data_IF_442705119424
#
_entry.id   IF_442705119424
#
_cell.length_a   1.000
_cell.length_b   1.000
_cell.length_c   1.000
_cell.angle_alpha   90.00
_cell.angle_beta   90.00
_cell.angle_gamma   90.00
#
_symmetry.space_group_name_H-M   'P 1'
#
loop_
_entity.id
_entity.type
_entity.pdbx_description
1 polymer ?
#
# COMPACT_ATOMS: atom_id res chain seq x y z
N UNK A 1 -1.66 -20.03 -33.30
CA UNK A 1 -0.28 -20.19 -33.32
C UNK A 1 0.42 -19.96 -31.86
N UNK A 2 1.40 -21.11 -31.88
CA UNK A 2 1.97 -21.16 -30.94
C UNK A 2 3.21 -20.43 -30.84
N UNK A 3 3.37 -19.19 -29.55
CA UNK A 3 4.22 -18.39 -29.36
C UNK A 3 5.75 -19.33 -29.16
N UNK A 4 6.82 -19.50 -29.73
CA UNK A 4 8.30 -20.09 -29.46
C UNK A 4 8.51 -19.34 -28.46
N UNK A 5 9.07 -19.95 -27.31
CA UNK A 5 9.36 -19.28 -26.18
C UNK A 5 10.88 -19.15 -26.43
N UNK A 6 11.08 -18.58 -26.41
CA UNK A 6 12.60 -18.49 -26.98
C UNK A 6 13.40 -18.36 -25.58
N UNK A 7 13.96 -19.61 -25.44
CA UNK A 7 14.63 -19.82 -23.86
C UNK A 7 16.44 -19.01 -24.29
N UNK A 8 16.87 -17.98 -23.17
CA UNK A 8 18.21 -17.69 -23.40
C UNK A 8 18.99 -18.87 -22.93
N UNK A 9 19.59 -19.22 -23.59
CA UNK A 9 20.36 -20.93 -23.19
C UNK A 9 21.58 -20.18 -22.44
N UNK A 10 22.13 -19.15 -23.31
CA UNK A 10 23.44 -18.75 -22.60
C UNK A 10 23.63 -18.25 -21.22
N UNK A 11 22.10 -17.87 -20.74
CA UNK A 11 22.26 -17.16 -19.08
C UNK A 11 23.20 -17.99 -17.76
N UNK A 12 23.11 -19.43 -17.40
CA UNK A 12 23.40 -20.19 -17.23
C UNK A 12 25.37 -19.90 -17.01
N UNK A 13 25.84 -19.39 -18.12
CA UNK A 13 27.17 -19.73 -18.90
C UNK A 13 27.57 -18.02 -18.85
N UNK A 14 26.70 -17.01 -18.38
CA UNK A 14 27.56 -16.11 -17.56
C UNK A 14 28.30 -16.10 -16.24
N UNK A 15 29.26 -15.40 -16.31
CA UNK A 15 29.56 -14.78 -15.12
C UNK A 15 29.05 -14.73 -13.68
N UNK A 16 28.70 -14.94 -12.26
CA UNK A 16 28.01 -15.13 -11.49
C UNK A 16 27.77 -13.53 -11.12
N UNK A 17 29.01 -12.68 -11.38
CA UNK A 17 28.43 -11.19 -11.15
C UNK A 17 27.54 -10.72 -12.01
N UNK A 18 27.99 -11.08 -13.32
CA UNK A 18 26.61 -10.67 -14.47
C UNK A 18 25.14 -11.22 -14.25
N UNK A 19 25.18 -12.75 -13.62
CA UNK A 19 23.89 -12.78 -13.58
C UNK A 19 23.35 -12.51 -12.31
N UNK A 20 23.89 -12.12 -11.41
CA UNK A 20 23.23 -11.06 -10.13
C UNK A 20 22.75 -10.07 -10.58
N UNK A 21 23.91 -9.10 -11.36
CA UNK A 21 23.07 -7.61 -12.00
C UNK A 21 21.72 -8.20 -12.61
N UNK A 22 21.53 -8.72 -13.82
CA UNK A 22 20.58 -9.18 -14.42
C UNK A 22 19.51 -9.70 -13.50
N UNK A 23 19.53 -9.92 -12.35
CA UNK A 23 18.68 -10.57 -10.96
C UNK A 23 18.15 -9.02 -10.39
N UNK A 24 19.36 -8.47 -10.63
CA UNK A 24 18.96 -6.54 -9.91
C UNK A 24 18.30 -5.63 -10.57
N UNK A 25 18.63 -6.26 -12.15
CA UNK A 25 18.03 -5.05 -12.98
C UNK A 25 16.38 -5.69 -13.04
N UNK A 26 15.89 -6.99 -12.98
CA UNK A 26 14.88 -7.43 -13.12
C UNK A 26 14.03 -7.30 -11.89
N UNK A 27 14.08 -6.79 -10.68
CA UNK A 27 13.71 -6.04 -10.06
C UNK A 27 12.59 -5.51 -10.52
N UNK A 28 11.46 -5.77 -10.26
CA UNK A 28 10.20 -4.90 -10.36
C UNK A 28 9.86 -3.39 -10.40
N UNK A 29 9.45 -2.36 -10.77
CA UNK A 29 8.72 -1.01 -11.10
C UNK A 29 8.09 -1.18 -9.09
N UNK A 30 8.40 0.32 -8.87
CA UNK A 30 7.74 0.24 -7.55
C UNK A 30 6.28 -0.31 -7.74
N UNK A 31 5.52 -0.71 -6.67
CA UNK A 31 4.21 -1.32 -6.60
C UNK A 31 3.08 -0.55 -5.71
N UNK A 32 2.02 -0.96 -6.43
CA UNK A 32 0.96 -0.22 -5.24
C UNK A 32 0.59 -1.45 -4.59
N UNK A 33 0.50 -1.76 -3.20
CA UNK A 33 0.20 -3.01 -2.74
C UNK A 33 -1.20 -2.53 -1.91
N UNK A 34 -2.39 -2.41 -2.62
CA UNK A 34 -3.74 -2.30 -1.94
C UNK A 34 -4.04 -3.41 -1.30
N UNK A 35 -4.56 -2.86 0.08
CA UNK A 35 -5.43 -3.08 1.17
C UNK A 35 -6.62 -3.35 1.19
N UNK A 36 -7.04 -4.53 1.33
CA UNK A 36 -8.76 -4.76 1.32
C UNK A 36 -9.15 -5.46 2.81
N UNK A 37 -10.44 -4.93 2.98
CA UNK A 37 -10.99 -5.75 4.37
C UNK A 37 -11.57 -6.87 4.01
N UNK A 38 -11.69 -7.77 4.34
CA UNK A 38 -12.48 -8.89 4.38
C UNK A 38 -13.40 -9.47 5.48
N UNK A 39 -14.49 -8.98 5.58
CA UNK A 39 -15.53 -9.14 6.81
C UNK A 39 -15.51 -10.60 6.88
N UNK A 40 -15.40 -11.57 6.30
CA UNK A 40 -15.83 -12.64 6.27
C UNK A 40 -14.31 -13.49 7.37
N UNK A 41 -13.04 -12.92 6.98
CA UNK A 41 -12.22 -13.28 7.47
C UNK A 41 -11.58 -12.59 8.64
N UNK A 42 -12.57 -11.31 9.13
CA UNK A 42 -12.00 -9.65 9.49
C UNK A 42 -10.51 -9.61 9.68
N UNK A 43 -10.12 -9.60 8.51
CA UNK A 43 -8.71 -9.18 8.17
C UNK A 43 -8.07 -8.24 7.00
N UNK A 44 -7.34 -7.97 7.19
CA UNK A 44 -6.80 -6.85 5.59
C UNK A 44 -6.43 -8.00 4.82
N UNK A 45 -6.35 -7.86 3.62
CA UNK A 45 -5.62 -9.16 2.60
C UNK A 45 -5.51 -7.72 1.32
N UNK A 46 -4.63 -8.12 0.56
CA UNK A 46 -4.08 -7.82 -0.72
C UNK A 46 -4.09 -8.78 -1.55
N UNK A 47 -4.61 -8.26 -3.21
CA UNK A 47 -4.72 -9.38 -4.36
C UNK A 47 -3.16 -9.23 -4.72
N UNK A 48 -2.25 -8.59 -4.19
CA UNK A 48 -0.56 -7.96 -4.75
C UNK A 48 -0.21 -9.18 -5.42
N UNK A 49 0.50 -9.57 -6.34
CA UNK A 49 0.98 -10.82 -6.93
C UNK A 49 2.66 -10.76 -6.45
N UNK A 50 2.89 -12.18 -5.73
CA UNK A 50 4.43 -11.68 -5.15
C UNK A 50 5.47 -12.10 -6.45
N UNK A 51 6.21 -10.85 -6.31
CA UNK A 51 6.92 -10.55 -7.47
C UNK A 51 7.89 -11.81 -8.33
N UNK A 52 7.81 -11.83 -9.58
CA UNK A 52 7.93 -13.06 -10.38
C UNK A 52 9.18 -13.39 -10.07
N UNK A 53 10.44 -12.70 -10.13
CA UNK A 53 11.62 -13.10 -10.04
C UNK A 53 11.96 -13.81 -8.34
N UNK A 54 11.20 -13.64 -7.20
CA UNK A 54 11.34 -14.67 -6.33
C UNK A 54 10.33 -16.28 -5.97
N UNK A 55 10.31 -16.06 -7.68
CA UNK A 55 9.44 -17.48 -8.06
C UNK A 55 10.24 -18.11 -9.19
N UNK A 56 11.19 -17.34 -9.72
CA UNK A 56 11.44 -17.76 -11.31
C UNK A 56 12.78 -19.14 -11.02
N UNK A 57 13.58 -18.35 -9.89
CA UNK A 57 14.70 -20.00 -9.60
C UNK A 57 15.67 -19.41 -8.09
N UNK A 58 15.95 -20.36 -7.57
CA UNK A 58 16.83 -20.00 -6.71
C UNK A 58 17.59 -19.22 -6.29
N UNK A 59 18.83 -19.01 -7.46
CA UNK A 59 19.50 -17.72 -7.83
C UNK A 59 18.60 -16.31 -7.73
N UNK A 60 17.83 -16.60 -8.26
CA UNK A 60 16.93 -14.93 -8.72
C UNK A 60 15.84 -14.73 -7.17
N UNK A 61 15.82 -16.04 -6.34
CA UNK A 61 15.12 -15.69 -5.02
C UNK A 61 16.33 -15.15 -3.97
N UNK A 62 16.93 -15.80 -4.36
CA UNK A 62 18.30 -15.23 -3.41
C UNK A 62 18.73 -13.56 -3.46
N UNK A 63 18.86 -13.40 -4.82
CA UNK A 63 18.90 -12.07 -4.94
C UNK A 63 18.49 -11.18 -4.39
N UNK A 64 17.22 -11.25 -4.84
CA UNK A 64 15.61 -10.30 -4.75
C UNK A 64 15.28 -10.98 -3.16
N UNK A 65 15.51 -11.27 -2.23
CA UNK A 65 14.64 -11.64 -0.99
C UNK A 65 15.12 -10.51 0.07
N UNK A 66 16.02 -9.99 -0.04
CA UNK A 66 16.60 -9.13 1.19
C UNK A 66 15.94 -7.55 0.77
N UNK A 67 15.39 -7.60 -0.25
CA UNK A 67 14.80 -6.06 -0.45
C UNK A 67 13.13 -6.28 0.03
N UNK A 68 12.77 -7.39 0.55
CA UNK A 68 11.39 -7.72 0.55
C UNK A 68 11.25 -8.07 1.57
N UNK A 69 10.48 -7.25 2.58
CA UNK A 69 9.89 -7.93 4.35
C UNK A 69 8.59 -8.63 4.04
N UNK A 70 8.18 -9.55 4.64
CA UNK A 70 7.36 -10.38 4.99
C UNK A 70 6.24 -9.53 6.08
N UNK A 71 5.38 -9.13 5.48
CA UNK A 71 4.30 -8.32 6.39
C UNK A 71 2.79 -9.26 6.43
N UNK A 72 2.36 -9.54 7.25
CA UNK A 72 1.52 -10.04 8.21
C UNK A 72 0.13 -9.20 8.89
N UNK A 73 -0.79 -8.87 8.52
CA UNK A 73 -1.54 -7.95 9.44
C UNK A 73 -2.29 -8.70 10.38
N UNK A 74 -2.41 -8.24 11.30
CA UNK A 74 -3.61 -8.94 12.46
C UNK A 74 -3.33 -10.11 12.06
N UNK A 75 -4.77 -11.16 12.61
CA UNK A 75 -4.63 -12.70 12.65
C UNK A 75 -4.97 -13.34 11.29
N UNK A 76 -4.43 -12.37 9.79
CA UNK A 76 -4.44 -12.57 8.56
C UNK A 76 -3.48 -14.08 8.25
N UNK A 77 -3.85 -14.87 7.26
CA UNK A 77 -3.22 -15.90 7.29
C UNK A 77 -2.24 -15.45 6.19
N UNK A 78 -2.68 -14.52 5.08
CA UNK A 78 -1.76 -14.03 3.97
C UNK A 78 -0.66 -13.51 4.88
N UNK A 79 0.64 -13.89 3.73
CA UNK A 79 1.88 -12.95 3.82
C UNK A 79 2.26 -12.09 2.75
N UNK A 80 2.13 -11.06 3.11
CA UNK A 80 2.45 -9.88 2.06
C UNK A 80 4.00 -9.41 1.81
N UNK A 81 4.67 -9.44 0.58
CA UNK A 81 5.71 -9.21 0.54
C UNK A 81 6.39 -7.80 0.26
N UNK A 82 6.58 -6.71 0.80
CA UNK A 82 6.50 -5.61 0.79
C UNK A 82 8.43 -5.14 0.84
N UNK A 83 8.41 -4.18 -0.22
CA UNK A 83 10.02 -3.86 -0.53
C UNK A 83 9.41 -1.82 0.34
N UNK A 84 9.94 -1.70 1.14
CA UNK A 84 9.38 -0.65 1.87
C UNK A 84 9.94 0.61 1.19
N UNK A 85 11.48 0.89 0.78
CA UNK A 85 11.96 1.84 0.04
C UNK A 85 10.90 2.38 -1.28
N UNK A 86 10.44 0.92 -2.09
CA UNK A 86 10.06 1.22 -3.18
C UNK A 86 8.25 0.86 -3.37
N UNK A 87 7.50 0.06 -2.89
CA UNK A 87 6.57 0.06 -3.02
C UNK A 87 5.58 0.70 -1.84
N UNK A 88 4.11 1.26 -2.40
CA UNK A 88 3.51 1.86 -2.12
C UNK A 88 2.45 1.47 -1.28
N UNK A 89 1.93 1.29 0.21
CA UNK A 89 0.37 0.91 1.00
C UNK A 89 -0.21 1.54 0.68
N UNK A 90 -1.52 1.43 0.02
CA UNK A 90 -2.47 1.44 -0.43
C UNK A 90 -3.74 1.22 0.47
N UNK A 91 -4.71 1.88 1.02
CA UNK A 91 -5.98 1.83 1.98
C UNK A 91 -7.05 2.21 0.48
N UNK A 92 -7.24 1.02 -0.10
CA UNK A 92 -7.69 1.55 -1.24
C UNK A 92 -9.62 1.03 -1.02
N UNK A 93 -10.60 1.56 -1.80
CA UNK A 93 -12.07 1.49 -2.03
C UNK A 93 -12.44 0.22 -0.91
N UNK A 94 -11.87 -0.85 -1.12
CA UNK A 94 -12.43 -1.93 -0.05
C UNK A 94 -12.25 -2.07 1.46
N UNK A 95 -11.36 -1.20 1.88
CA UNK A 95 -11.36 -0.04 3.25
C UNK A 95 -12.60 0.43 3.50
N UNK A 96 -13.31 1.05 2.55
CA UNK A 96 -14.38 2.20 2.76
C UNK A 96 -15.45 1.92 3.73
N UNK A 97 -15.99 0.34 3.60
CA UNK A 97 -16.59 -0.17 4.91
C UNK A 97 -16.41 -0.18 6.25
N UNK A 98 -14.99 0.41 6.42
CA UNK A 98 -14.36 0.02 7.69
C UNK A 98 -14.80 1.47 8.37
N UNK A 99 -15.37 2.41 7.65
CA UNK A 99 -15.69 3.72 8.08
C UNK A 99 -17.51 3.47 8.57
N UNK A 100 -17.68 3.82 9.69
CA UNK A 100 -19.36 3.95 10.11
C UNK A 100 -19.88 4.55 9.25
N UNK A 101 -21.09 4.55 8.31
CA UNK A 101 -22.08 5.92 7.99
C UNK A 101 -23.24 5.53 9.43
N UNK A 102 -23.10 6.44 9.85
CA UNK A 102 -23.55 6.85 11.34
C UNK A 102 -23.17 6.57 12.80
N UNK A 103 -23.92 7.25 13.64
CA UNK A 103 -23.81 7.13 14.78
C UNK A 103 -23.75 5.79 16.34
N UNK A 104 -24.45 4.59 15.49
CA UNK A 104 -24.80 3.18 16.02
C UNK A 104 -24.76 2.20 15.36
N UNK A 105 -23.31 1.67 14.39
CA UNK A 105 -23.29 0.67 13.87
C UNK A 105 -22.03 -0.36 14.70
N UNK A 106 -22.68 -1.43 14.53
CA UNK A 106 -21.44 -2.44 15.12
C UNK A 106 -19.95 -2.38 14.26
N UNK A 107 -19.99 -1.89 13.16
CA UNK A 107 -18.25 -1.64 12.67
C UNK A 107 -17.56 -0.63 13.46
N UNK A 108 -17.75 -0.16 14.33
CA UNK A 108 -17.30 0.53 15.13
C UNK A 108 -16.15 -0.31 15.60
N UNK A 109 -16.25 -1.60 16.59
CA UNK A 109 -15.73 -2.24 17.26
C UNK A 109 -14.67 -2.73 15.87
N UNK A 110 -14.68 -3.21 14.92
CA UNK A 110 -13.39 -3.75 13.86
C UNK A 110 -12.70 -2.70 13.20
N UNK A 111 -13.10 -1.72 13.35
CA UNK A 111 -11.96 -0.04 12.81
C UNK A 111 -11.02 -0.14 14.08
N UNK A 112 -11.45 -0.16 15.14
CA UNK A 112 -10.33 -0.58 16.53
C UNK A 112 -9.28 -1.54 16.26
N UNK A 113 -9.91 -2.75 15.80
CA UNK A 113 -8.66 -3.86 15.69
C UNK A 113 -8.19 -4.00 14.35
N UNK A 114 -8.38 -3.21 13.27
CA UNK A 114 -7.92 -3.02 11.97
C UNK A 114 -6.58 -1.79 12.66
N UNK A 115 -6.75 -0.62 12.90
CA UNK A 115 -5.98 0.21 13.50
C UNK A 115 -5.09 0.16 14.52
N UNK A 116 -5.09 -0.97 15.17
CA UNK A 116 -4.62 -2.06 16.63
C UNK A 116 -3.73 -2.67 16.09
N UNK A 117 -4.10 -3.86 14.58
CA UNK A 117 -3.11 -4.89 13.90
C UNK A 117 -2.50 -3.63 13.42
N UNK A 118 -2.46 -2.62 12.58
CA UNK A 118 -1.51 -1.83 11.92
C UNK A 118 -0.60 -1.09 12.88
N UNK A 119 -0.97 -0.85 14.02
CA UNK A 119 0.17 -0.31 15.11
C UNK A 119 0.97 -1.32 15.72
N UNK A 120 0.56 -3.14 16.03
CA UNK A 120 0.98 -3.98 16.31
C UNK A 120 1.41 -4.27 15.18
N UNK A 121 1.73 -4.08 13.97
CA UNK A 121 3.00 -4.21 12.66
C UNK A 121 3.91 -3.37 12.89
N UNK A 122 4.86 -3.85 13.89
CA UNK A 122 6.49 -3.35 13.96
C UNK A 122 7.16 -3.24 12.95
N UNK A 123 6.88 -4.26 12.07
CA UNK A 123 7.53 -4.03 10.29
C UNK A 123 7.36 -2.84 9.59
N UNK A 124 5.84 -2.47 9.93
CA UNK A 124 5.45 -1.29 9.32
C UNK A 124 5.54 0.06 10.16
N UNK A 125 5.46 -0.10 11.37
CA UNK A 125 6.17 1.55 11.70
C UNK A 125 7.26 1.59 11.88
N UNK A 126 7.75 0.84 11.90
CA UNK A 126 9.45 1.03 11.74
C UNK A 126 10.15 1.48 10.03
N UNK A 127 9.38 0.96 9.29
CA UNK A 127 9.74 1.22 7.70
C UNK A 127 9.13 1.05 7.33
N UNK A 128 7.24 1.76 7.21
CA UNK A 128 6.75 2.33 6.22
C UNK A 128 7.54 3.47 5.94
N UNK A 129 7.64 4.14 4.79
CA UNK A 129 8.05 5.64 4.08
C UNK A 129 6.88 6.55 3.37
N UNK A 130 6.37 5.43 2.61
CA UNK A 130 5.15 5.97 1.50
C UNK A 130 3.63 5.21 2.21
N UNK A 131 2.71 5.99 2.50
CA UNK A 131 1.31 5.80 2.44
C UNK A 131 0.16 6.68 1.41
N UNK A 132 -0.47 5.47 0.83
CA UNK A 132 -1.45 6.07 0.06
C UNK A 132 -3.24 5.58 1.25
N UNK A 133 -3.84 6.94 0.95
CA UNK A 133 -5.21 6.59 1.26
C UNK A 133 -6.18 6.92 0.22
N UNK A 134 -7.25 6.12 -0.02
CA UNK A 134 -8.76 6.59 -0.67
C UNK A 134 -9.48 7.72 0.08
N UNK A 135 -9.48 8.79 -1.03
CA UNK A 135 -10.54 10.23 0.03
C UNK A 135 -11.88 9.68 0.64
N UNK A 136 -12.34 8.79 0.06
CA UNK A 136 -13.78 8.17 0.71
C UNK A 136 -13.24 7.57 2.01
N UNK A 137 -12.38 6.92 2.00
CA UNK A 137 -12.05 5.91 3.49
C UNK A 137 -11.62 7.38 4.46
N UNK A 138 -10.37 8.22 4.00
CA UNK A 138 -10.36 9.49 4.88
C UNK A 138 -11.37 10.27 5.29
N UNK A 139 -12.26 11.08 4.66
CA UNK A 139 -13.65 11.75 4.93
C UNK A 139 -14.24 10.85 6.00
N UNK A 140 -14.38 9.59 5.97
CA UNK A 140 -15.38 8.71 6.69
C UNK A 140 -14.71 8.89 7.94
N UNK A 141 -13.39 8.68 8.31
CA UNK A 141 -12.81 8.88 9.46
C UNK A 141 -12.60 10.45 10.05
N UNK A 142 -12.99 11.45 9.22
CA UNK A 142 -13.12 12.28 10.15
C UNK A 142 -14.57 12.51 10.81
N UNK A 143 -15.40 12.37 9.75
CA UNK A 143 -16.74 12.41 10.33
C UNK A 143 -17.04 11.45 11.86
N UNK A 144 -15.77 10.74 12.27
CA UNK A 144 -16.44 9.98 13.37
C UNK A 144 -15.83 10.62 14.36
N UNK A 145 -16.17 10.43 15.32
CA UNK A 145 -15.39 11.41 16.87
C UNK A 145 -14.11 10.73 16.75
N UNK A 146 -13.18 10.38 15.95
CA UNK A 146 -12.23 9.54 15.95
C UNK A 146 -10.75 9.83 14.93
N UNK A 147 -10.71 11.21 15.02
CA UNK A 147 -9.10 12.11 14.18
C UNK A 147 -8.40 11.50 14.99
N UNK A 148 -8.52 11.02 16.34
CA UNK A 148 -7.09 10.29 17.25
C UNK A 148 -6.97 9.27 16.24
N UNK A 149 -7.70 8.35 15.83
CA UNK A 149 -7.38 6.89 14.86
C UNK A 149 -6.58 7.16 13.69
N UNK A 150 -6.53 7.79 12.56
CA UNK A 150 -5.71 8.68 12.15
C UNK A 150 -3.96 8.74 12.14
N UNK A 151 -4.80 9.77 13.16
CA UNK A 151 -3.28 10.16 13.57
C UNK A 151 -2.34 9.05 14.25
N UNK A 152 -2.94 8.45 15.14
CA UNK A 152 -2.42 7.72 16.01
C UNK A 152 -1.72 6.64 14.98
N UNK A 153 -2.39 6.25 13.93
CA UNK A 153 -1.48 5.24 13.00
C UNK A 153 -0.57 6.23 12.31
N UNK A 154 -0.47 7.38 11.70
CA UNK A 154 0.68 8.36 11.19
C UNK A 154 1.84 8.95 12.45
N UNK A 155 1.22 8.68 13.75
CA UNK A 155 2.39 8.77 14.67
C UNK A 155 3.15 7.53 15.22
N UNK A 156 2.28 6.29 14.45
CA UNK A 156 3.27 5.29 15.16
C UNK A 156 4.24 4.71 13.72
N UNK A 157 4.24 5.82 12.68
CA UNK A 157 5.13 4.86 11.52
C UNK A 157 6.36 6.21 11.79
N UNK A 158 7.46 5.13 11.69
CA UNK A 158 8.47 6.33 12.60
C UNK A 158 9.52 7.02 11.34
N UNK A 159 9.19 6.11 9.93
CA UNK A 159 9.61 6.32 8.65
C UNK A 159 9.04 6.83 7.61
N UNK A 160 8.19 7.12 8.11
CA UNK A 160 6.96 8.02 7.24
C UNK A 160 7.36 8.78 6.79
N UNK A 161 7.39 9.44 5.99
CA UNK A 161 8.04 10.77 4.96
C UNK A 161 6.91 11.60 4.07
N UNK A 162 5.53 10.53 3.65
CA UNK A 162 5.26 10.93 2.22
C UNK A 162 3.98 9.77 2.51
N UNK A 163 2.73 11.20 2.37
CA UNK A 163 1.21 10.43 2.38
C UNK A 163 0.84 11.09 1.14
N UNK A 164 0.13 9.76 0.13
CA UNK A 164 -0.50 10.37 -0.89
C UNK A 164 -2.44 9.82 -0.66
N UNK A 165 -3.09 11.41 -1.02
CA UNK A 165 -4.90 11.25 -0.68
C UNK A 165 -4.75 10.46 -2.56
N UNK A 166 -5.94 9.27 -2.39
CA UNK A 166 -6.13 8.90 -3.64
C UNK A 166 -7.78 9.03 -3.84
N UNK A 167 -8.32 9.78 -4.96
CA UNK A 167 -9.49 9.38 -5.61
C UNK A 167 -9.66 8.46 -6.65
N UNK A 168 -10.28 7.24 -6.14
CA UNK A 168 -10.62 5.95 -6.87
C UNK A 168 -11.89 6.72 -8.02
N UNK A 169 -11.33 6.06 -9.37
CA UNK A 169 -12.21 6.54 -10.54
C UNK A 169 -12.66 4.78 -11.12
N UNK A 170 -13.96 4.66 -10.98
CA UNK A 170 -14.44 3.54 -12.01
C UNK A 170 -14.03 3.85 -12.98
N UNK A 171 -12.75 3.18 -13.52
CA UNK A 171 -12.94 3.25 -15.21
C UNK A 171 -13.48 1.64 -15.60
N UNK A 172 -13.88 1.76 -16.98
CA UNK A 172 -14.09 0.77 -17.97
C UNK A 172 -13.16 0.82 -19.05
N UNK A 173 -11.64 0.89 -18.31
CA UNK A 173 -10.38 1.00 -19.47
C UNK A 173 -9.52 -0.25 -18.91
N UNK A 174 -9.00 -0.62 -20.12
CA UNK A 174 -7.72 -1.66 -20.30
C UNK A 174 -7.00 -2.00 -18.81
N UNK A 175 -6.42 -3.21 -18.91
CA UNK A 175 -5.62 -3.61 -17.81
C UNK A 175 -4.08 -3.30 -17.64
N UNK A 176 -3.73 -2.25 -17.34
CA UNK A 176 -2.69 -1.66 -16.57
C UNK A 176 -2.05 -1.58 -15.26
N UNK A 177 -1.23 -2.29 -15.42
CA UNK A 177 -0.86 -2.12 -13.75
C UNK A 177 -1.35 -0.89 -13.14
N UNK A 178 -1.71 -0.99 -12.09
CA UNK A 178 -2.96 0.56 -11.33
C UNK A 178 -0.89 1.17 -11.15
N UNK A 179 -1.51 2.74 -11.33
CA UNK A 179 -0.64 3.46 -11.87
C UNK A 179 -1.35 4.76 -10.75
N UNK A 180 -0.49 5.40 -9.97
CA UNK A 180 -1.58 6.61 -8.84
C UNK A 180 -0.51 7.56 -10.05
N UNK A 181 -1.24 8.37 -10.98
CA UNK A 181 -1.70 9.49 -11.47
C UNK A 181 -1.63 11.26 -10.84
N UNK A 182 -0.68 11.88 -11.16
CA UNK A 182 -0.94 13.16 -10.01
C UNK A 182 -2.17 14.09 -10.70
N UNK A 183 -3.01 14.49 -9.67
CA UNK A 183 -4.20 15.51 -9.82
C UNK A 183 -4.28 16.61 -9.31
N UNK A 184 -4.34 17.89 -10.11
CA UNK A 184 -4.08 19.11 -9.90
C UNK A 184 -5.16 19.73 -9.08
N UNK A 185 -6.50 19.24 -9.19
CA UNK A 185 -7.90 19.85 -8.31
C UNK A 185 -8.54 18.82 -8.11
N UNK A 186 -9.10 18.59 -7.08
CA UNK A 186 -10.65 17.89 -6.71
C UNK A 186 -10.85 18.39 -5.16
N UNK A 187 -12.33 18.88 -4.76
CA UNK A 187 -12.33 19.70 -3.44
C UNK A 187 -12.20 18.43 -2.04
N UNK A 188 -12.79 17.45 -2.81
CA UNK A 188 -12.43 16.00 -1.55
C UNK A 188 -11.32 15.82 -1.31
N UNK A 189 -10.46 15.78 -2.35
CA UNK A 189 -9.21 15.65 -1.86
C UNK A 189 -8.16 17.04 -1.30
N UNK A 190 -9.25 18.04 -1.30
CA UNK A 190 -8.47 19.48 -0.88
C UNK A 190 -8.97 19.50 0.64
N UNK A 191 -10.12 19.00 0.96
CA UNK A 191 -10.62 18.74 2.16
C UNK A 191 -9.77 18.03 3.00
N UNK A 192 -9.19 16.79 2.25
CA UNK A 192 -8.02 15.72 3.10
C UNK A 192 -7.13 16.36 3.36
N UNK A 193 -6.29 16.93 2.25
CA UNK A 193 -5.27 17.66 2.22
C UNK A 193 -5.32 18.81 3.63
N UNK A 194 -6.09 19.47 3.94
CA UNK A 194 -6.48 20.62 4.38
C UNK A 194 -6.55 20.30 5.60
N UNK A 195 -6.87 19.19 6.11
CA UNK A 195 -6.84 18.24 7.38
C UNK A 195 -6.02 18.04 7.63
N UNK A 196 -5.13 17.23 7.02
CA UNK A 196 -3.95 16.25 6.87
C UNK A 196 -2.63 17.32 7.65
N UNK A 197 -2.79 18.46 6.79
CA UNK A 197 -1.94 19.98 6.75
C UNK A 197 -2.30 20.24 8.31
N UNK A 198 -3.14 20.35 9.44
CA UNK A 198 -3.88 20.95 10.17
C UNK A 198 -3.14 19.83 11.30
N UNK A 199 -3.08 18.45 11.43
CA UNK A 199 -2.40 17.47 11.81
C UNK A 199 -1.15 17.94 11.88
N UNK A 200 -0.52 18.17 10.93
CA UNK A 200 1.05 17.80 10.86
C UNK A 200 1.52 19.71 11.62
N UNK A 201 0.84 20.35 11.50
CA UNK A 201 0.69 21.66 12.78
C UNK A 201 0.88 21.07 13.97
N UNK A 202 0.00 20.07 14.16
CA UNK A 202 0.33 19.82 15.54
C UNK A 202 0.94 18.82 16.03
N UNK A 203 2.01 18.32 15.16
CA UNK A 203 3.15 17.31 15.43
C UNK A 203 4.59 18.05 15.55
N UNK A 204 4.53 18.23 17.10
CA UNK A 204 5.70 18.72 17.47
C UNK A 204 6.82 17.70 17.02
N UNK A 205 8.02 18.46 17.08
CA UNK A 205 9.20 17.38 16.75
C UNK A 205 9.34 16.41 16.07
N UNK A 206 8.27 16.23 14.84
CA UNK A 206 8.92 15.27 13.28
C UNK A 206 8.97 16.01 12.28
N UNK A 207 9.52 15.29 11.96
CA UNK A 207 9.87 15.61 10.67
C UNK A 207 8.11 15.85 9.31
N UNK A 208 7.96 16.94 8.80
CA UNK A 208 6.78 17.02 8.22
C UNK A 208 6.88 16.59 7.67
N UNK A 209 5.63 16.20 6.78
CA UNK A 209 5.31 15.18 5.67
C UNK A 209 4.96 15.58 4.42
N UNK A 210 5.35 15.18 3.27
CA UNK A 210 5.32 15.16 2.07
C UNK A 210 3.47 15.00 1.51
N UNK A 211 2.56 15.73 1.46
CA UNK A 211 1.45 15.92 0.80
C UNK A 211 1.12 15.60 -0.38
N UNK A 212 0.83 14.55 -1.14
CA UNK A 212 0.31 14.76 -2.93
C UNK A 212 -1.48 14.24 -2.91
N UNK A 213 -1.34 14.44 -4.38
CA UNK A 213 -3.35 13.94 -4.82
C UNK A 213 -2.66 13.20 -5.86
N UNK A 214 -3.90 12.03 -5.65
CA UNK A 214 -3.53 11.23 -7.11
C UNK A 214 -5.09 10.76 -7.35
N UNK A 215 -4.99 10.46 -8.65
CA UNK A 215 -5.99 9.23 -8.80
C UNK A 215 -5.73 7.61 -9.52
N UNK A 216 -6.63 6.77 -8.60
CA UNK A 216 -6.21 5.70 -8.86
C UNK A 216 -7.28 4.74 -9.80
N UNK A 217 -6.70 4.30 -10.68
CA UNK A 217 -7.99 3.88 -11.99
C UNK A 217 -8.62 2.17 -11.61
N UNK A 218 -9.30 1.86 -10.61
CA UNK A 218 -9.65 1.31 -10.01
C UNK A 218 -10.38 0.29 -11.26
N UNK A 219 -9.95 -1.46 -11.59
CA UNK A 219 -10.59 -1.83 -12.87
C UNK A 219 -11.20 -2.69 -12.21
N UNK A 220 -12.69 -2.95 -12.03
CA UNK A 220 -13.75 -3.57 -11.82
C UNK A 220 -13.77 -5.03 -12.60
N UNK A 221 -13.71 -5.92 -12.13
CA UNK A 221 -13.26 -7.66 -12.25
C UNK A 221 -14.89 -8.15 -12.07
#
# INVERSE_FOLDING_TARGET
MASIISSFHHFPRLPPELRLRVWTLALPSPRIIELTWKSQARSLTSKSITPAILRTCHESRYSAIQYYKKVQLGNCTQVILVDFERDTIFFGPGCRHLVPSGKSHPWVMQNRKVIQDIKSSVLLQQNLVLVAFDCEFLLGMEDSEREHSLHDILDSMEKLTQVVVVKTVDGKEEPGNGSLEPVLSDDRMDLCISSLETYQGLREGRSKLALSKAVHRSISQ
#
